data_IF_346814501011
#
_entry.id   IF_346814501011
#
_cell.length_a   1.000
_cell.length_b   1.000
_cell.length_c   1.000
_cell.angle_alpha   90.00
_cell.angle_beta   90.00
_cell.angle_gamma   90.00
#
_symmetry.space_group_name_H-M   'P 1'
#
loop_
_entity.id
_entity.type
_entity.pdbx_description
1 polymer ?
#
# COMPACT_ATOMS: atom_id res chain seq x y z
N UNK A 1 -18.37 -25.56 -6.09
CA UNK A 1 -18.59 -25.80 -4.79
C UNK A 1 -19.88 -24.83 -4.50
N UNK A 2 -20.94 -25.09 -3.55
CA UNK A 2 -21.89 -24.18 -3.11
C UNK A 2 -21.18 -23.91 -1.69
N UNK A 3 -21.71 -22.71 -1.37
CA UNK A 3 -20.12 -21.91 -0.24
C UNK A 3 -21.63 -22.46 1.21
N UNK A 4 -21.07 -23.39 2.27
CA UNK A 4 -21.24 -23.68 3.70
C UNK A 4 -22.45 -22.55 4.35
N UNK A 5 -23.62 -23.25 4.44
CA UNK A 5 -24.69 -21.77 5.41
C UNK A 5 -23.99 -22.33 6.74
N UNK A 6 -23.95 -20.74 7.00
CA UNK A 6 -23.24 -20.58 8.37
C UNK A 6 -24.38 -21.11 9.28
N UNK A 7 -23.84 -21.40 10.38
CA UNK A 7 -24.33 -21.65 11.64
C UNK A 7 -25.19 -20.71 12.39
N UNK A 8 -25.98 -21.24 12.93
CA UNK A 8 -27.35 -20.32 13.29
C UNK A 8 -26.89 -19.11 14.27
N UNK A 9 -26.12 -19.56 15.35
CA UNK A 9 -25.55 -18.76 16.70
C UNK A 9 -24.38 -17.30 15.40
N UNK A 10 -24.23 -18.01 14.58
CA UNK A 10 -23.15 -17.12 13.77
C UNK A 10 -24.11 -16.12 12.82
N UNK A 11 -25.14 -16.06 12.54
CA UNK A 11 -26.24 -15.29 11.94
C UNK A 11 -26.52 -13.91 12.01
N UNK A 12 -26.03 -13.14 11.50
CA UNK A 12 -26.99 -11.50 11.72
C UNK A 12 -28.41 -11.53 11.65
N UNK A 13 -28.64 -11.53 12.57
CA UNK A 13 -30.33 -11.65 12.81
C UNK A 13 -30.77 -10.83 13.25
N UNK A 14 -30.34 -10.03 14.09
CA UNK A 14 -30.68 -8.64 15.17
C UNK A 14 -29.68 -7.30 13.95
N UNK A 15 -30.97 -5.99 14.45
CA UNK A 15 -30.58 -5.02 13.36
C UNK A 15 -30.72 -3.89 14.96
N UNK A 16 -29.67 -2.95 14.86
CA UNK A 16 -29.61 -1.56 15.95
C UNK A 16 -29.55 -0.64 14.76
N UNK A 17 -30.36 0.28 15.37
CA UNK A 17 -30.70 1.37 14.22
C UNK A 17 -30.14 2.76 15.55
N UNK A 18 -29.34 3.35 15.60
CA UNK A 18 -28.60 4.57 15.64
C UNK A 18 -28.85 6.26 15.13
N UNK A 19 -28.73 6.97 15.72
CA UNK A 19 -29.19 8.39 15.45
C UNK A 19 -27.56 9.19 14.95
N UNK A 20 -27.30 9.80 14.08
CA UNK A 20 -25.87 10.11 13.95
C UNK A 20 -26.49 11.86 13.52
N UNK A 21 -25.29 12.70 13.97
CA UNK A 21 -24.96 13.96 13.03
C UNK A 21 -24.81 13.77 11.97
N UNK A 22 -24.99 14.83 11.03
CA UNK A 22 -24.40 14.85 9.61
C UNK A 22 -22.54 14.90 9.66
N UNK A 23 -22.33 16.15 10.56
CA UNK A 23 -20.72 15.18 10.69
C UNK A 23 -20.52 13.75 11.04
N UNK A 24 -20.88 13.10 11.81
CA UNK A 24 -20.63 12.23 12.22
C UNK A 24 -20.87 10.94 11.48
N UNK A 25 -21.74 10.99 10.35
CA UNK A 25 -22.04 10.50 9.26
C UNK A 25 -20.62 10.49 8.12
N UNK A 26 -20.25 11.99 7.40
CA UNK A 26 -19.50 12.14 6.72
C UNK A 26 -18.20 11.43 7.26
N UNK A 27 -17.98 10.99 8.57
CA UNK A 27 -16.65 10.78 9.66
C UNK A 27 -16.85 8.97 8.70
N UNK A 28 -18.24 8.66 9.21
CA UNK A 28 -18.40 7.00 9.37
C UNK A 28 -17.81 6.58 7.81
N UNK A 29 -18.39 7.58 6.70
CA UNK A 29 -17.92 7.67 5.42
C UNK A 29 -16.73 7.12 4.82
N UNK A 30 -16.01 8.44 5.37
CA UNK A 30 -14.51 8.35 4.97
C UNK A 30 -13.55 7.53 5.76
N UNK A 31 -13.85 6.86 6.34
CA UNK A 31 -13.79 5.78 6.95
C UNK A 31 -13.88 3.99 6.47
N UNK A 32 -15.34 4.03 5.87
CA UNK A 32 -15.86 3.24 4.98
C UNK A 32 -14.64 3.09 3.80
N UNK A 33 -14.58 4.10 3.50
CA UNK A 33 -14.17 4.41 2.16
C UNK A 33 -12.13 3.88 2.31
N UNK A 34 -11.89 4.58 3.54
CA UNK A 34 -10.76 4.44 3.62
C UNK A 34 -10.10 2.52 3.84
N UNK A 35 -11.55 2.12 4.56
CA UNK A 35 -10.78 0.88 4.57
C UNK A 35 -11.83 -0.26 3.60
N UNK A 36 -12.32 -0.10 2.72
CA UNK A 36 -13.03 -1.08 1.53
C UNK A 36 -14.27 -1.69 2.11
N UNK A 37 -14.51 -1.15 3.51
CA UNK A 37 -15.57 -2.13 3.93
C UNK A 37 -16.70 -1.08 4.08
N UNK A 38 -18.22 -1.74 4.47
CA UNK A 38 -19.61 -1.09 4.58
C UNK A 38 -19.47 -1.00 5.96
N UNK A 39 -19.90 0.40 5.99
CA UNK A 39 -20.30 0.83 7.60
C UNK A 39 -20.01 -0.27 8.97
N UNK A 40 -21.69 -0.66 8.34
CA UNK A 40 -21.79 -1.73 9.73
C UNK A 40 -20.92 -2.60 9.94
N UNK A 41 -20.03 -2.95 8.91
CA UNK A 41 -18.91 -3.99 9.09
C UNK A 41 -17.84 -3.16 9.73
N UNK A 42 -17.61 -2.61 9.64
CA UNK A 42 -16.41 -1.22 9.64
C UNK A 42 -17.06 -0.90 11.71
N UNK A 43 -17.85 -0.94 11.97
CA UNK A 43 -18.60 -0.50 13.04
C UNK A 43 -17.98 -2.01 13.90
N UNK A 44 -18.76 -2.73 13.54
CA UNK A 44 -18.47 -4.04 14.34
C UNK A 44 -17.52 -4.42 14.45
N UNK A 45 -16.13 -4.86 13.51
CA UNK A 45 -14.97 -5.08 13.38
C UNK A 45 -14.28 -4.10 14.60
N UNK A 46 -14.64 -3.03 14.66
CA UNK A 46 -13.81 -1.77 15.27
C UNK A 46 -14.54 -2.28 16.80
N UNK A 47 -15.83 -2.60 17.34
CA UNK A 47 -16.23 -2.44 18.81
C UNK A 47 -16.27 -4.02 19.34
N UNK A 48 -16.05 -5.32 18.60
CA UNK A 48 -16.20 -6.59 18.62
C UNK A 48 -14.34 -7.54 18.76
N UNK A 49 -13.90 -6.42 18.07
CA UNK A 49 -12.57 -7.32 17.83
C UNK A 49 -11.21 -6.13 18.52
N UNK A 50 -11.87 -4.90 18.70
CA UNK A 50 -10.97 -3.99 19.62
C UNK A 50 -10.07 -3.29 18.31
N UNK A 51 -9.87 -3.42 16.70
CA UNK A 51 -8.88 -3.22 16.12
C UNK A 51 -9.66 -2.85 14.99
N UNK A 52 -9.13 -1.21 14.08
CA UNK A 52 -9.65 -1.01 13.03
C UNK A 52 -9.13 -1.50 12.12
N UNK A 53 -10.49 -1.42 11.37
CA UNK A 53 -9.53 -2.30 9.96
C UNK A 53 -9.04 -1.54 9.33
N UNK A 54 -8.03 -2.52 8.54
CA UNK A 54 -6.40 -2.12 8.29
C UNK A 54 -6.76 -1.51 6.99
N UNK A 55 -6.38 -0.26 7.02
CA UNK A 55 -6.56 0.59 5.42
C UNK A 55 -6.37 0.12 4.51
N UNK A 56 -7.11 -0.18 3.38
CA UNK A 56 -6.77 -0.49 2.44
C UNK A 56 -5.60 0.31 1.81
N UNK A 57 -4.65 0.28 1.47
CA UNK A 57 -3.69 0.80 0.59
C UNK A 57 -4.26 1.05 -0.46
N UNK A 58 -4.75 2.09 -1.34
CA UNK A 58 -4.76 2.32 -2.54
C UNK A 58 -3.75 1.45 -3.80
N UNK A 59 -4.45 0.86 -4.66
CA UNK A 59 -3.35 -0.05 -5.28
C UNK A 59 -2.59 0.53 -6.28
N UNK A 60 -2.63 2.19 -6.35
CA UNK A 60 -1.42 3.03 -6.80
C UNK A 60 -0.36 2.95 -5.75
N UNK A 61 -0.60 3.16 -4.46
CA UNK A 61 0.73 3.01 -3.61
C UNK A 61 1.51 1.97 -3.84
N UNK A 62 0.93 0.54 -3.47
CA UNK A 62 1.51 -0.95 -3.81
C UNK A 62 2.82 -0.84 -4.86
N UNK A 63 2.26 -0.66 -6.15
CA UNK A 63 3.41 -0.20 -7.36
C UNK A 63 4.38 0.83 -7.25
N UNK A 64 4.00 1.35 -6.46
CA UNK A 64 5.20 2.75 -6.03
C UNK A 64 6.07 2.26 -4.82
N UNK A 65 5.62 1.42 -3.65
CA UNK A 65 6.05 1.10 -2.53
C UNK A 65 6.94 -0.44 -3.37
N UNK A 66 6.57 -1.09 -4.27
CA UNK A 66 7.27 -2.18 -5.20
C UNK A 66 8.42 -1.73 -5.82
N UNK A 67 8.56 -0.71 -6.64
CA UNK A 67 9.66 0.14 -7.25
C UNK A 67 10.49 0.73 -6.32
N UNK A 68 10.10 1.69 -5.46
CA UNK A 68 11.13 1.68 -3.93
C UNK A 68 11.50 0.69 -3.08
N UNK A 69 11.18 -0.41 -3.02
CA UNK A 69 11.81 -1.66 -2.67
C UNK A 69 12.58 -1.75 -3.44
N UNK A 70 12.48 -1.92 -4.83
CA UNK A 70 13.57 -2.62 -6.07
C UNK A 70 14.60 -1.53 -6.00
N UNK A 71 14.13 -0.15 -5.78
CA UNK A 71 15.58 0.56 -5.56
C UNK A 71 16.32 0.51 -4.79
N UNK A 72 15.54 -0.01 -3.17
CA UNK A 72 16.31 0.28 -2.36
C UNK A 72 17.88 -1.33 -2.11
N UNK A 73 17.11 -2.24 -3.02
CA UNK A 73 17.66 -3.26 -3.16
C UNK A 73 19.23 -3.26 -4.07
N UNK A 74 18.63 -2.75 -5.16
CA UNK A 74 19.78 -2.02 -5.93
C UNK A 74 20.96 -1.45 -5.41
N UNK A 75 20.27 -0.14 -4.76
CA UNK A 75 21.62 0.43 -3.67
C UNK A 75 22.29 -0.21 -2.77
N UNK A 76 21.36 -1.39 -2.10
CA UNK A 76 22.19 -1.89 -0.78
C UNK A 76 23.37 -3.50 -1.67
N UNK A 77 22.87 -3.84 -2.98
CA UNK A 77 23.67 -4.56 -3.81
C UNK A 77 25.28 -3.63 -3.78
N UNK A 78 24.75 -2.54 -4.40
CA UNK A 78 26.26 -1.71 -4.77
C UNK A 78 26.89 -1.33 -3.79
N UNK A 79 26.20 -1.31 -2.31
CA UNK A 79 27.43 -0.72 -1.70
C UNK A 79 27.46 -1.87 -0.86
N UNK A 80 27.20 -3.15 -0.93
CA UNK A 80 28.08 -4.69 -0.50
C UNK A 80 29.05 -5.09 -1.56
N UNK A 81 28.52 -4.70 -2.46
CA UNK A 81 29.41 -4.93 -3.90
C UNK A 81 31.01 -3.89 -3.71
N UNK A 82 30.68 -2.66 -3.31
CA UNK A 82 31.63 -1.64 -3.29
C UNK A 82 32.47 -1.90 -1.63
N UNK A 83 31.47 -2.55 -0.45
CA UNK A 83 32.23 -2.34 0.74
C UNK A 83 32.90 -4.11 0.78
N UNK A 84 32.66 -4.91 -0.37
CA UNK A 84 33.48 -6.21 -0.35
C UNK A 84 34.80 -6.19 -1.31
N UNK A 85 35.40 -4.61 -1.93
CA UNK A 85 36.75 -4.33 -2.06
C UNK A 85 36.64 -4.58 -3.71
N UNK A 86 35.62 -5.03 -3.99
CA UNK A 86 35.60 -5.54 -5.58
C UNK A 86 35.86 -4.10 -6.81
N UNK A 87 36.40 -2.77 -6.00
CA UNK A 87 36.92 -1.79 -6.88
C UNK A 87 37.75 -2.15 -7.40
N UNK A 88 38.62 -2.96 -8.23
CA UNK A 88 39.34 -3.15 -9.44
C UNK A 88 39.43 -2.41 -10.47
N UNK A 89 40.19 -1.16 -10.90
CA UNK A 89 40.72 -0.36 -11.48
C UNK A 89 39.90 -0.31 -13.36
N UNK A 90 39.00 -1.38 -13.17
CA UNK A 90 38.59 -1.98 -14.59
C UNK A 90 36.68 -1.96 -14.56
N UNK A 91 36.32 -1.24 -13.65
CA UNK A 91 34.81 -1.39 -13.21
C UNK A 91 34.35 0.12 -12.79
N UNK A 92 34.58 1.46 -12.96
CA UNK A 92 34.21 2.50 -13.11
C UNK A 92 33.35 3.17 -14.48
N UNK A 93 33.65 1.94 -15.21
CA UNK A 93 32.37 2.73 -16.40
C UNK A 93 31.73 1.89 -16.04
N UNK A 94 31.56 0.72 -15.77
CA UNK A 94 30.49 -0.45 -15.12
C UNK A 94 29.27 0.52 -14.37
N UNK A 95 30.21 1.28 -13.32
CA UNK A 95 29.28 2.11 -11.98
C UNK A 95 28.58 3.35 -12.68
N UNK A 96 29.22 4.10 -13.76
CA UNK A 96 28.68 4.81 -14.57
C UNK A 96 27.67 4.60 -15.08
N UNK A 97 27.76 3.54 -16.03
CA UNK A 97 27.00 3.09 -16.74
C UNK A 97 25.26 2.42 -16.34
N UNK A 98 26.17 1.92 -14.70
CA UNK A 98 24.29 1.63 -13.99
C UNK A 98 24.13 2.63 -13.45
N UNK A 99 24.63 4.10 -12.99
CA UNK A 99 24.14 5.03 -12.54
C UNK A 99 23.31 5.77 -13.57
N UNK A 100 23.88 6.15 -14.47
CA UNK A 100 23.14 6.60 -15.67
C UNK A 100 21.70 5.63 -15.88
N UNK A 101 21.45 4.61 -15.58
CA UNK A 101 20.30 4.15 -15.68
C UNK A 101 19.52 3.95 -14.63
N UNK A 102 20.05 4.11 -13.53
CA UNK A 102 19.56 4.51 -11.98
C UNK A 102 19.08 6.15 -12.29
N UNK A 103 19.63 7.36 -13.15
CA UNK A 103 19.03 8.81 -13.29
C UNK A 103 17.77 8.52 -14.44
N UNK A 104 17.97 7.64 -15.52
CA UNK A 104 17.01 7.67 -16.36
C UNK A 104 16.35 7.11 -15.83
N UNK A 105 16.29 6.09 -15.22
CA UNK A 105 14.83 5.24 -14.32
C UNK A 105 14.36 6.34 -13.47
N UNK A 106 14.95 7.14 -12.83
CA UNK A 106 14.03 7.86 -12.36
C UNK A 106 13.11 9.45 -12.68
N UNK A 107 14.07 9.46 -13.61
CA UNK A 107 13.22 10.78 -14.70
C UNK A 107 12.02 10.34 -15.36
N UNK A 108 11.62 8.71 -15.47
CA UNK A 108 10.65 7.85 -16.09
C UNK A 108 10.02 8.06 -14.84
N UNK A 109 9.63 8.01 -13.87
CA UNK A 109 8.98 7.72 -12.92
C UNK A 109 8.56 9.67 -11.96
N UNK A 110 8.97 10.48 -12.43
CA UNK A 110 8.96 11.70 -12.30
C UNK A 110 8.07 12.27 -13.22
N UNK A 111 7.98 11.78 -14.33
CA UNK A 111 7.17 12.41 -15.77
C UNK A 111 5.84 11.48 -15.16
N UNK A 112 5.80 10.24 -15.12
CA UNK A 112 4.80 9.48 -14.77
C UNK A 112 3.67 10.02 -13.89
N UNK A 113 4.70 10.35 -12.84
CA UNK A 113 4.11 11.02 -11.24
C UNK A 113 3.72 12.74 -11.72
N UNK A 114 4.08 13.88 -12.92
CA UNK A 114 3.34 14.68 -13.20
C UNK A 114 2.54 14.52 -14.63
N UNK A 115 2.74 13.25 -15.08
CA UNK A 115 1.50 13.01 -16.33
C UNK A 115 0.20 12.99 -15.59
N UNK A 116 0.48 12.13 -14.47
CA UNK A 116 -1.16 12.08 -14.14
C UNK A 116 -1.52 12.92 -12.97
N UNK A 117 -1.32 13.96 -12.85
CA UNK A 117 -1.79 15.37 -12.53
C UNK A 117 -2.50 16.18 -13.58
N UNK A 118 -3.05 16.07 -15.06
CA UNK A 118 -3.57 16.51 -16.08
C UNK A 118 -4.89 15.79 -16.06
#
# INVERSE_FOLDING_TARGET
>A
MSRPRKDKEHKLSKVIVFRLTEAELQKLEGYSETCGKAIGVMVRDKLFTGSFPRQVMPKSDHQLYAELNRIGNNINQLARRANSGFMYKGHTQLLLDLLNKLLVQQQLVVNHLLDGRR
#
